data_IF_101937334267
#
_entry.id   IF_101937334267
#
_cell.length_a   1.000
_cell.length_b   1.000
_cell.length_c   1.000
_cell.angle_alpha   90.00
_cell.angle_beta   90.00
_cell.angle_gamma   90.00
#
_symmetry.space_group_name_H-M   'P 1'
#
loop_
_entity.id
_entity.type
_entity.pdbx_description
1 polymer ?
#
# COMPACT_ATOMS: atom_id res chain seq x y z
N UNK A 1 -5.84 -32.82 -0.14
CA UNK A 1 -7.12 -31.62 -0.31
C UNK A 1 -8.03 -32.56 -1.41
N UNK A 2 -8.64 -33.52 -1.31
CA UNK A 2 -8.93 -34.34 -1.98
C UNK A 2 -10.55 -33.84 -2.49
N UNK A 3 -11.23 -32.84 -1.85
CA UNK A 3 -12.32 -31.90 -1.80
C UNK A 3 -12.73 -30.88 -3.16
N UNK A 4 -11.02 -30.35 -2.81
CA UNK A 4 -11.08 -29.51 -3.78
C UNK A 4 -11.89 -29.61 -5.29
N UNK A 5 -12.61 -28.67 -5.56
CA UNK A 5 -13.21 -28.28 -6.83
C UNK A 5 -11.83 -28.20 -7.99
N UNK A 6 -12.56 -29.21 -9.26
CA UNK A 6 -11.67 -28.86 -10.43
C UNK A 6 -11.63 -27.21 -10.97
N UNK A 7 -10.79 -27.05 -11.45
CA UNK A 7 -10.63 -25.11 -11.70
C UNK A 7 -10.19 -25.26 -13.82
N UNK A 8 -10.82 -24.91 -13.72
CA UNK A 8 -10.63 -24.54 -15.35
C UNK A 8 -10.25 -23.27 -15.90
N UNK A 9 -8.51 -22.82 -16.05
CA UNK A 9 -8.66 -21.83 -16.69
C UNK A 9 -9.00 -20.79 -17.83
N UNK A 10 -9.93 -19.73 -17.93
CA UNK A 10 -10.09 -19.14 -18.80
C UNK A 10 -8.69 -18.65 -20.31
N UNK A 11 -9.23 -18.35 -21.22
CA UNK A 11 -8.47 -17.65 -22.32
C UNK A 11 -7.73 -16.64 -22.01
N UNK A 12 -6.64 -16.37 -22.05
CA UNK A 12 -5.96 -15.28 -21.66
C UNK A 12 -4.95 -15.46 -20.08
N UNK A 13 -5.79 -16.51 -19.72
CA UNK A 13 -4.79 -16.42 -18.49
C UNK A 13 -4.25 -18.14 -18.70
N UNK A 14 -2.47 -17.96 -18.14
CA UNK A 14 -1.65 -19.03 -18.57
C UNK A 14 -1.32 -19.37 -16.45
N UNK A 15 -0.95 -20.92 -16.50
CA UNK A 15 -0.39 -21.17 -15.51
C UNK A 15 1.06 -22.00 -15.54
N UNK A 16 2.20 -22.27 -15.18
CA UNK A 16 2.72 -22.51 -14.98
C UNK A 16 2.61 -24.40 -15.48
N UNK A 17 3.13 -25.21 -16.06
CA UNK A 17 2.87 -26.66 -16.27
C UNK A 17 3.39 -27.39 -16.58
N UNK A 18 4.21 -28.32 -15.75
CA UNK A 18 5.32 -29.07 -15.53
C UNK A 18 4.78 -30.53 -16.26
N UNK A 19 6.18 -31.50 -16.55
CA UNK A 19 5.67 -32.55 -17.43
C UNK A 19 5.17 -33.80 -16.00
N UNK A 20 5.20 -33.33 -14.75
CA UNK A 20 4.59 -34.24 -13.82
C UNK A 20 3.47 -34.66 -13.25
N UNK A 21 2.56 -35.46 -13.81
CA UNK A 21 1.02 -35.37 -13.44
C UNK A 21 0.29 -34.81 -14.45
N UNK A 22 1.01 -34.65 -15.20
CA UNK A 22 0.00 -33.74 -16.61
C UNK A 22 -0.62 -34.44 -17.50
N UNK A 23 -1.90 -34.55 -17.54
CA UNK A 23 -2.78 -35.32 -18.34
C UNK A 23 -3.15 -35.17 -20.00
N UNK A 24 -2.47 -34.93 -20.93
CA UNK A 24 -2.72 -34.23 -22.16
C UNK A 24 -4.11 -35.12 -23.15
N UNK A 25 -4.93 -34.89 -23.18
CA UNK A 25 -6.00 -35.25 -24.09
C UNK A 25 -6.09 -35.39 -25.33
N UNK A 26 -6.25 -36.73 -26.03
CA UNK A 26 -5.57 -37.34 -27.51
C UNK A 26 -5.88 -35.88 -28.35
N UNK A 27 -6.59 -34.79 -28.49
CA UNK A 27 -6.73 -33.85 -28.80
C UNK A 27 -5.57 -32.73 -28.81
N UNK A 28 -5.19 -32.42 -27.59
CA UNK A 28 -3.52 -31.73 -27.38
C UNK A 28 -2.74 -32.62 -27.48
N UNK A 29 -2.37 -34.01 -28.02
CA UNK A 29 -1.64 -34.82 -27.88
C UNK A 29 0.08 -34.13 -28.32
N UNK A 30 -0.04 -33.68 -29.77
CA UNK A 30 0.71 -32.47 -30.41
C UNK A 30 1.24 -31.77 -29.57
N UNK A 31 1.16 -30.88 -28.23
CA UNK A 31 1.45 -30.08 -27.32
C UNK A 31 2.50 -31.43 -26.28
N UNK A 32 2.83 -32.43 -26.47
CA UNK A 32 4.08 -33.21 -26.11
C UNK A 32 5.10 -33.03 -26.72
N UNK A 33 5.59 -32.15 -27.66
CA UNK A 33 6.65 -32.07 -28.42
C UNK A 33 7.39 -31.35 -26.85
N UNK A 34 8.71 -31.45 -26.84
CA UNK A 34 9.45 -31.40 -25.58
C UNK A 34 10.79 -29.98 -25.95
N UNK A 35 10.76 -28.54 -26.10
CA UNK A 35 12.00 -27.76 -26.45
C UNK A 35 13.14 -28.77 -26.16
N UNK A 36 14.45 -28.73 -26.53
CA UNK A 36 15.60 -29.30 -26.39
C UNK A 36 16.79 -28.38 -26.45
N UNK A 37 16.45 -27.01 -26.81
CA UNK A 37 17.81 -25.92 -26.94
C UNK A 37 17.97 -25.21 -25.67
N UNK A 38 16.56 -25.15 -24.73
CA UNK A 38 16.24 -24.63 -23.04
C UNK A 38 16.94 -25.08 -22.22
N UNK A 39 16.94 -25.32 -21.04
CA UNK A 39 17.29 -25.72 -19.59
C UNK A 39 16.47 -26.68 -19.93
N UNK A 40 16.59 -28.13 -18.99
CA UNK A 40 15.65 -29.29 -19.11
C UNK A 40 15.10 -29.41 -18.02
N UNK A 41 15.22 -27.79 -16.78
CA UNK A 41 14.36 -27.22 -16.24
C UNK A 41 13.20 -26.58 -16.74
N UNK A 42 13.74 -25.60 -17.34
CA UNK A 42 12.61 -24.81 -17.96
C UNK A 42 11.89 -25.36 -19.27
N UNK A 43 12.47 -26.60 -19.96
CA UNK A 43 11.92 -27.37 -20.89
C UNK A 43 10.07 -27.50 -20.72
N UNK A 44 10.25 -27.79 -19.97
CA UNK A 44 8.43 -28.77 -19.85
C UNK A 44 7.77 -27.24 -19.30
N UNK A 45 8.24 -26.32 -19.00
CA UNK A 45 7.24 -25.18 -18.31
C UNK A 45 6.94 -24.06 -19.47
N UNK A 46 8.24 -24.05 -20.27
CA UNK A 46 7.67 -22.91 -21.23
C UNK A 46 7.19 -24.13 -22.49
N UNK A 47 7.42 -24.95 -22.47
CA UNK A 47 6.20 -26.20 -23.09
C UNK A 47 5.05 -25.86 -22.85
N UNK A 48 4.94 -25.91 -21.79
CA UNK A 48 3.39 -25.61 -21.07
C UNK A 48 2.98 -24.56 -21.24
N UNK A 49 3.47 -23.25 -21.18
CA UNK A 49 2.87 -22.33 -21.86
C UNK A 49 2.63 -22.03 -23.39
N UNK A 50 3.57 -22.84 -24.32
CA UNK A 50 3.43 -22.63 -25.88
C UNK A 50 1.82 -23.58 -26.23
N UNK A 51 2.00 -24.75 -25.35
CA UNK A 51 0.93 -25.42 -25.63
C UNK A 51 -0.38 -25.11 -25.58
N UNK A 52 -0.32 -24.42 -23.96
CA UNK A 52 -1.55 -23.78 -23.42
C UNK A 52 -2.05 -23.08 -24.78
N UNK A 53 -1.17 -21.93 -25.37
CA UNK A 53 -1.50 -20.40 -26.17
C UNK A 53 -1.83 -21.49 -27.42
N UNK A 54 -1.17 -22.76 -28.63
CA UNK A 54 -2.31 -22.90 -29.43
C UNK A 54 -3.16 -23.69 -29.18
N UNK A 55 -3.49 -24.45 -27.66
CA UNK A 55 -4.58 -24.86 -27.15
C UNK A 55 -5.79 -24.56 -26.97
N UNK A 56 -6.26 -23.04 -27.28
CA UNK A 56 -6.41 -22.06 -26.99
C UNK A 56 -7.24 -21.80 -28.70
N UNK A 57 -6.17 -22.27 -29.70
CA UNK A 57 -6.95 -21.88 -31.57
C UNK A 57 -8.23 -23.39 -31.35
N UNK A 58 -8.21 -24.36 -30.66
CA UNK A 58 -8.72 -25.56 -30.77
C UNK A 58 -10.42 -25.37 -30.17
N UNK A 59 -10.19 -24.47 -28.85
CA UNK A 59 -11.24 -23.97 -27.73
C UNK A 59 -10.81 -25.42 -26.66
N UNK A 60 -10.05 -25.39 -26.23
CA UNK A 60 -9.15 -26.22 -24.75
C UNK A 60 -8.81 -25.43 -24.10
N UNK A 61 -8.38 -25.84 -22.81
CA UNK A 61 -8.33 -24.77 -21.66
C UNK A 61 -6.80 -26.06 -21.30
N UNK A 62 -6.64 -25.56 -20.06
CA UNK A 62 -5.99 -25.84 -18.89
C UNK A 62 -6.68 -26.22 -17.55
N UNK A 63 -6.84 -27.15 -17.52
CA UNK A 63 -7.52 -27.62 -15.85
C UNK A 63 -6.68 -28.41 -14.81
N UNK A 64 -6.73 -27.63 -13.79
CA UNK A 64 -6.19 -28.12 -12.14
C UNK A 64 -7.19 -29.15 -11.91
N UNK A 65 -6.94 -30.03 -11.22
CA UNK A 65 -7.59 -31.24 -10.89
C UNK A 65 -7.30 -31.48 -9.25
N UNK A 66 -7.45 -31.90 -8.18
CA UNK A 66 -7.54 -31.95 -6.92
C UNK A 66 -6.06 -33.04 -6.87
N UNK A 67 -5.34 -32.83 -5.99
CA UNK A 67 -4.06 -33.96 -5.98
C UNK A 67 -4.65 -35.64 -6.34
N UNK A 68 -3.77 -36.09 -7.09
CA UNK A 68 -3.79 -37.55 -7.50
C UNK A 68 -2.86 -38.42 -7.26
N UNK A 69 -1.67 -37.82 -7.13
CA UNK A 69 -0.43 -38.29 -7.09
C UNK A 69 0.28 -37.95 -5.57
N UNK A 70 0.99 -38.62 -4.86
CA UNK A 70 1.47 -38.29 -4.12
C UNK A 70 3.05 -39.04 -4.05
N UNK A 71 3.96 -37.88 -4.08
CA UNK A 71 5.37 -38.43 -4.37
C UNK A 71 6.23 -37.58 -3.04
N UNK A 72 7.23 -38.54 -3.10
CA UNK A 72 8.55 -37.57 -2.24
C UNK A 72 9.45 -37.03 -2.99
N UNK A 73 9.81 -36.21 -3.00
CA UNK A 73 10.99 -35.33 -3.51
C UNK A 73 12.43 -35.38 -2.87
N UNK A 74 13.57 -36.60 -3.11
CA UNK A 74 14.64 -35.96 -2.75
C UNK A 74 15.56 -35.09 -3.43
N UNK A 75 15.34 -33.92 -3.56
CA UNK A 75 16.09 -32.90 -4.15
C UNK A 75 17.13 -32.43 -3.85
N UNK A 76 18.10 -32.69 -4.22
CA UNK A 76 19.58 -31.96 -4.31
C UNK A 76 19.66 -30.86 -4.87
N UNK A 77 20.12 -29.92 -3.90
CA UNK A 77 19.59 -28.45 -3.63
C UNK A 77 20.86 -28.08 -5.04
N UNK A 78 19.69 -27.65 -6.34
CA UNK A 78 20.54 -27.30 -7.62
C UNK A 78 20.56 -25.42 -7.58
N UNK A 79 21.38 -25.34 -8.74
CA UNK A 79 21.98 -24.33 -8.74
C UNK A 79 20.73 -23.25 -9.58
N UNK A 80 20.68 -22.14 -8.41
CA UNK A 80 18.92 -21.25 -9.26
C UNK A 80 19.67 -20.84 -10.45
N UNK A 81 20.96 -20.51 -10.73
CA UNK A 81 21.24 -20.30 -12.36
C UNK A 81 20.32 -21.31 -13.30
N UNK A 82 19.96 -22.50 -13.20
CA UNK A 82 19.72 -22.88 -14.11
C UNK A 82 18.08 -22.85 -13.76
N UNK A 83 17.30 -22.15 -13.32
CA UNK A 83 16.01 -21.72 -13.35
C UNK A 83 16.32 -19.92 -13.93
N UNK A 84 17.23 -19.67 -14.13
CA UNK A 84 17.27 -17.93 -14.46
C UNK A 84 16.40 -17.99 -16.27
N UNK A 85 16.33 -18.87 -16.58
CA UNK A 85 15.30 -18.03 -18.11
C UNK A 85 14.63 -18.95 -17.72
N UNK A 86 13.50 -19.25 -16.28
CA UNK A 86 12.29 -19.38 -15.79
C UNK A 86 11.83 -17.70 -15.54
N UNK A 87 12.44 -17.47 -14.38
CA UNK A 87 12.54 -15.92 -13.47
C UNK A 87 11.98 -14.69 -14.59
N UNK A 88 13.61 -14.96 -15.47
CA UNK A 88 14.02 -13.97 -16.20
C UNK A 88 13.19 -13.12 -16.86
N UNK A 89 12.42 -14.49 -18.39
CA UNK A 89 12.09 -14.53 -19.38
C UNK A 89 10.23 -15.12 -18.92
N UNK A 90 9.90 -15.66 -18.62
CA UNK A 90 8.25 -15.70 -18.08
C UNK A 90 7.34 -14.84 -18.78
N UNK A 91 7.73 -13.24 -17.57
CA UNK A 91 6.50 -12.42 -17.72
C UNK A 91 6.79 -12.15 -19.12
N UNK A 92 7.87 -12.04 -20.09
CA UNK A 92 7.80 -11.87 -21.43
C UNK A 92 7.23 -12.47 -22.54
N UNK A 93 7.04 -13.66 -22.32
CA UNK A 93 6.94 -15.26 -22.78
C UNK A 93 4.82 -14.89 -22.40
N UNK A 94 4.43 -14.92 -21.31
CA UNK A 94 3.14 -14.91 -21.50
C UNK A 94 2.38 -13.67 -22.05
N UNK A 95 3.57 -12.60 -21.93
CA UNK A 95 3.15 -11.36 -22.47
C UNK A 95 2.61 -11.43 -24.45
N UNK A 96 4.39 -11.91 -24.43
CA UNK A 96 4.51 -12.37 -26.20
C UNK A 96 3.50 -13.25 -26.45
N UNK A 97 3.00 -14.37 -26.03
CA UNK A 97 2.06 -15.80 -26.15
C UNK A 97 0.81 -14.88 -26.37
N UNK A 98 0.24 -14.19 -25.21
CA UNK A 98 -1.22 -13.77 -25.74
C UNK A 98 -1.10 -12.29 -26.32
N UNK A 99 -0.30 -11.70 -27.45
CA UNK A 99 -0.53 -10.60 -28.18
C UNK A 99 -0.34 -11.20 -29.72
N UNK A 100 0.54 -12.66 -29.83
CA UNK A 100 0.70 -13.36 -30.83
C UNK A 100 -0.83 -13.99 -31.30
N UNK A 101 -0.68 -13.48 -32.66
CA UNK A 101 -1.73 -14.32 -33.67
C UNK A 101 -1.36 -15.04 -34.84
N UNK A 102 -2.28 -15.10 -35.75
CA UNK A 102 -2.10 -16.43 -36.72
C UNK A 102 -2.95 -16.39 -37.55
N UNK A 103 -2.86 -16.31 -38.84
CA UNK A 103 -3.73 -15.85 -40.24
C UNK A 103 -3.60 -17.27 -40.85
N UNK A 104 -2.81 -18.68 -40.39
CA UNK A 104 -2.77 -19.78 -40.64
C UNK A 104 -4.04 -20.52 -40.51
N UNK A 105 -3.70 -21.73 -42.07
CA UNK A 105 -5.36 -22.14 -41.88
C UNK A 105 -5.38 -23.27 -41.10
N UNK A 106 -4.73 -24.38 -40.72
CA UNK A 106 -4.51 -25.35 -40.13
C UNK A 106 -3.91 -25.09 -38.65
N UNK A 107 -4.18 -26.10 -38.07
CA UNK A 107 -3.87 -26.22 -36.42
C UNK A 107 -2.15 -26.21 -36.65
N UNK A 108 -1.23 -27.11 -37.34
CA UNK A 108 -0.45 -27.61 -37.59
C UNK A 108 0.65 -26.45 -37.92
N UNK A 109 -0.09 -25.42 -39.12
CA UNK A 109 0.60 -24.53 -39.06
C UNK A 109 0.84 -23.59 -38.53
N UNK A 110 -0.16 -23.62 -37.65
CA UNK A 110 0.20 -22.35 -36.64
C UNK A 110 0.76 -22.80 -35.18
N UNK A 111 0.86 -24.01 -35.25
CA UNK A 111 1.70 -24.37 -34.62
C UNK A 111 3.31 -24.20 -34.93
N UNK A 112 3.63 -24.28 -36.47
CA UNK A 112 4.58 -23.83 -36.78
C UNK A 112 4.86 -22.63 -36.85
N UNK A 113 4.28 -21.70 -37.58
CA UNK A 113 4.01 -20.34 -36.95
C UNK A 113 4.64 -19.83 -35.72
N UNK A 114 4.05 -20.23 -34.86
CA UNK A 114 4.36 -19.90 -32.98
C UNK A 114 5.51 -20.37 -32.89
N UNK A 115 5.87 -21.12 -33.59
CA UNK A 115 7.31 -21.82 -32.89
C UNK A 115 8.39 -20.93 -33.66
N UNK A 116 8.18 -20.80 -34.85
CA UNK A 116 9.04 -19.66 -35.88
C UNK A 116 9.47 -18.39 -35.04
N UNK A 117 8.28 -17.73 -34.67
CA UNK A 117 8.06 -16.48 -33.83
C UNK A 117 8.41 -16.86 -32.58
N UNK A 118 8.70 -17.57 -31.56
CA UNK A 118 9.36 -17.86 -30.40
C UNK A 118 10.73 -17.67 -30.54
N UNK A 119 11.20 -18.68 -31.81
CA UNK A 119 12.65 -18.48 -32.03
C UNK A 119 13.29 -17.00 -32.31
N UNK A 120 12.75 -16.29 -32.88
CA UNK A 120 13.02 -14.87 -33.39
C UNK A 120 13.07 -14.20 -31.88
N UNK A 121 12.22 -14.48 -31.28
CA UNK A 121 11.95 -13.97 -30.06
C UNK A 121 13.23 -13.93 -28.91
N UNK A 122 13.30 -15.32 -28.96
CA UNK A 122 14.68 -15.82 -28.41
C UNK A 122 14.11 -16.89 -27.23
N UNK A 123 12.80 -17.37 -27.30
CA UNK A 123 12.33 -17.93 -25.75
C UNK A 123 13.04 -19.34 -26.19
N UNK A 124 13.61 -19.92 -27.68
CA UNK A 124 13.88 -20.71 -28.10
C UNK A 124 14.64 -20.99 -29.40
N UNK A 125 15.57 -22.19 -29.82
CA UNK A 125 15.86 -21.75 -30.60
C UNK A 125 15.56 -22.27 -32.41
N UNK A 126 16.44 -22.11 -33.18
CA UNK A 126 15.94 -22.39 -34.79
C UNK A 126 16.13 -24.10 -34.27
N UNK A 127 16.63 -24.90 -33.51
CA UNK A 127 16.44 -26.54 -33.30
C UNK A 127 15.18 -27.33 -32.94
N UNK A 128 14.73 -26.21 -32.15
CA UNK A 128 13.29 -26.65 -32.01
C UNK A 128 12.05 -26.65 -33.12
N UNK A 129 12.50 -25.11 -33.79
CA UNK A 129 11.36 -25.24 -34.56
C UNK A 129 11.88 -27.15 -35.82
N UNK A 130 12.71 -26.96 -35.91
CA UNK A 130 12.79 -28.07 -36.74
C UNK A 130 12.40 -29.28 -35.93
N UNK A 131 13.14 -29.59 -34.60
CA UNK A 131 12.31 -30.63 -33.75
C UNK A 131 10.64 -30.79 -34.41
N UNK A 132 9.97 -29.38 -33.61
CA UNK A 132 8.55 -29.36 -33.82
C UNK A 132 8.40 -29.95 -35.08
N UNK A 133 8.93 -29.47 -36.39
CA UNK A 133 8.35 -29.77 -37.30
C UNK A 133 8.54 -31.15 -37.85
N UNK A 134 9.83 -32.02 -37.49
CA UNK A 134 9.84 -33.26 -37.83
C UNK A 134 8.39 -33.65 -36.49
N UNK A 135 8.48 -33.71 -35.37
CA UNK A 135 6.97 -34.62 -34.19
C UNK A 135 6.07 -34.20 -35.18
N UNK A 136 5.68 -33.07 -35.90
CA UNK A 136 4.05 -32.92 -36.26
C UNK A 136 4.22 -34.00 -37.40
N UNK A 137 5.27 -34.19 -38.65
CA UNK A 137 5.33 -34.86 -39.61
C UNK A 137 4.90 -36.56 -39.04
N UNK A 138 5.92 -36.85 -37.86
CA UNK A 138 5.95 -37.92 -37.37
C UNK A 138 4.08 -38.44 -36.85
N UNK A 139 3.70 -37.31 -36.68
CA UNK A 139 2.04 -37.62 -36.00
C UNK A 139 1.24 -37.85 -37.20
N UNK A 140 1.49 -36.96 -38.38
CA UNK A 140 0.53 -36.93 -39.57
C UNK A 140 1.10 -38.79 -40.18
N UNK A 141 2.44 -38.93 -40.43
CA UNK A 141 2.65 -40.33 -40.68
C UNK A 141 1.82 -41.56 -39.10
N UNK A 142 1.60 -41.26 -38.49
CA UNK A 142 0.88 -42.41 -37.23
C UNK A 142 -0.49 -42.39 -37.65
N UNK A 143 -0.81 -41.46 -38.74
CA UNK A 143 -2.20 -41.20 -38.27
C UNK A 143 -3.11 -40.25 -37.43
N UNK A 144 -2.07 -39.81 -37.03
CA UNK A 144 -2.99 -38.56 -36.02
C UNK A 144 -3.70 -37.35 -36.59
N UNK A 145 -4.77 -37.27 -36.33
CA UNK A 145 -5.70 -36.43 -36.97
C UNK A 145 -5.89 -34.87 -36.38
N UNK A 146 -5.26 -34.21 -36.97
CA UNK A 146 -5.04 -33.17 -36.39
C UNK A 146 -6.66 -32.47 -35.83
N UNK A 147 -6.77 -31.55 -34.82
CA UNK A 147 -8.17 -31.27 -34.71
C UNK A 147 -8.19 -29.72 -35.15
N UNK A 148 -9.47 -29.56 -35.46
CA UNK A 148 -10.40 -28.35 -36.41
C UNK A 148 -9.91 -27.37 -35.53
N UNK A 149 -9.19 -26.03 -36.08
CA UNK A 149 -9.58 -24.46 -35.53
C UNK A 149 -10.87 -24.26 -34.62
N UNK A 150 -11.09 -23.75 -34.23
CA UNK A 150 -12.41 -23.12 -33.40
C UNK A 150 -12.36 -21.61 -34.01
N UNK A 151 -13.04 -21.14 -34.33
CA UNK A 151 -12.97 -19.69 -34.87
C UNK A 151 -13.72 -19.10 -33.54
N UNK A 152 -13.05 -19.24 -32.35
CA UNK A 152 -13.25 -18.31 -30.87
C UNK A 152 -12.66 -16.85 -31.61
N UNK A 153 -13.46 -16.60 -31.45
CA UNK A 153 -12.93 -14.91 -31.31
C UNK A 153 -11.70 -14.01 -30.05
N UNK A 154 -10.85 -14.46 -30.22
CA UNK A 154 -9.97 -14.48 -29.45
C UNK A 154 -9.71 -13.19 -28.86
N UNK A 155 -10.21 -11.83 -29.57
CA UNK A 155 -10.18 -10.64 -29.91
C UNK A 155 -11.31 -9.55 -29.22
N UNK A 156 -12.30 -10.51 -29.05
CA UNK A 156 -14.13 -10.39 -28.40
C UNK A 156 -13.40 -9.74 -26.80
N UNK A 157 -13.80 -9.00 -26.32
CA UNK A 157 -13.84 -8.32 -25.11
C UNK A 157 -14.92 -9.39 -24.52
N UNK A 158 -13.58 -9.53 -23.14
CA UNK A 158 -14.05 -10.80 -22.36
C UNK A 158 -15.62 -10.51 -21.74
N UNK A 159 -16.29 -11.51 -22.13
CA UNK A 159 -17.83 -11.17 -21.34
C UNK A 159 -17.32 -11.11 -19.79
N UNK A 160 -18.18 -9.66 -19.87
CA UNK A 160 -18.15 -9.16 -18.46
C UNK A 160 -18.86 -9.54 -17.56
N UNK A 161 -18.01 -10.90 -17.12
CA UNK A 161 -18.62 -12.00 -16.18
C UNK A 161 -19.29 -11.13 -15.26
N UNK A 162 -20.76 -11.23 -15.35
CA UNK A 162 -21.80 -10.44 -14.65
C UNK A 162 -21.17 -10.74 -12.99
N UNK A 163 -21.31 -10.15 -12.52
CA UNK A 163 -20.83 -9.86 -10.40
C UNK A 163 -21.29 -11.35 -10.04
N UNK A 164 -22.57 -12.05 -10.30
CA UNK A 164 -22.97 -12.95 -10.07
C UNK A 164 -22.31 -14.57 -10.70
N UNK A 165 -21.74 -14.47 -11.75
CA UNK A 165 -20.69 -15.63 -11.95
C UNK A 165 -19.18 -15.53 -11.64
N UNK A 166 -18.81 -14.29 -10.75
CA UNK A 166 -17.50 -14.39 -10.18
C UNK A 166 -17.41 -15.04 -8.81
N UNK A 167 -17.61 -16.27 -8.70
CA UNK A 167 -16.68 -17.05 -7.37
C UNK A 167 -15.89 -16.35 -6.80
N UNK A 168 -16.21 -15.57 -5.44
CA UNK A 168 -14.89 -14.78 -5.11
C UNK A 168 -14.06 -16.25 -4.57
N UNK A 169 -12.95 -17.62 -5.04
CA UNK A 169 -12.42 -17.89 -4.50
C UNK A 169 -11.64 -17.20 -2.97
N UNK A 170 -12.43 -17.48 -1.84
CA UNK A 170 -12.24 -17.62 -0.59
C UNK A 170 -11.15 -19.24 -0.67
N UNK A 171 -10.26 -19.27 -0.41
CA UNK A 171 -9.40 -20.54 0.04
C UNK A 171 -10.07 -21.04 1.43
N UNK A 172 -11.02 -21.98 1.58
CA UNK A 172 -11.17 -22.82 2.95
C UNK A 172 -9.51 -23.28 3.77
N UNK A 173 -8.64 -22.40 4.39
CA UNK A 173 -7.52 -22.45 5.01
C UNK A 173 -7.90 -23.79 6.13
N UNK A 174 -7.70 -24.86 5.92
CA UNK A 174 -7.57 -26.09 6.37
C UNK A 174 -6.12 -25.90 7.30
N UNK A 175 -6.66 -26.34 9.51
CA UNK A 175 -5.86 -26.22 10.56
C UNK A 175 -4.74 -26.97 9.77
N UNK A 176 -3.42 -26.20 9.61
CA UNK A 176 -2.41 -27.02 9.56
C UNK A 176 -2.41 -28.65 10.24
N UNK A 177 -1.48 -29.34 10.10
CA UNK A 177 -1.59 -30.83 10.77
C UNK A 177 -0.52 -30.55 11.61
N UNK A 178 0.43 -29.64 11.41
CA UNK A 178 1.85 -29.46 12.81
C UNK A 178 1.25 -28.51 13.47
N UNK A 179 1.23 -28.91 14.76
CA UNK A 179 1.10 -28.35 15.92
C UNK A 179 2.55 -27.09 15.95
N UNK A 180 1.94 -25.93 16.26
CA UNK A 180 3.34 -25.13 16.15
C UNK A 180 3.66 -24.40 14.64
N UNK A 181 3.39 -24.64 13.66
CA UNK A 181 3.64 -24.41 12.46
C UNK A 181 3.00 -23.21 12.03
N UNK A 182 3.47 -22.08 11.92
CA UNK A 182 2.61 -20.97 11.41
C UNK A 182 2.84 -20.17 10.02
N UNK A 183 2.07 -20.73 9.00
CA UNK A 183 2.27 -20.55 7.73
C UNK A 183 2.87 -19.29 7.66
N UNK A 184 4.19 -18.87 6.59
CA UNK A 184 4.59 -17.67 6.49
C UNK A 184 4.14 -17.48 4.85
N UNK A 185 3.48 -17.27 4.04
CA UNK A 185 2.89 -16.83 2.99
C UNK A 185 1.96 -15.82 2.97
N UNK A 186 1.45 -15.40 4.33
CA UNK A 186 0.75 -14.34 4.30
C UNK A 186 1.89 -12.88 4.81
N UNK A 187 2.86 -14.07 5.74
CA UNK A 187 4.04 -12.68 5.90
C UNK A 187 4.66 -12.41 4.68
N UNK A 188 4.75 -12.47 3.67
CA UNK A 188 5.00 -12.11 2.41
C UNK A 188 4.42 -10.90 1.75
N UNK A 189 2.98 -10.80 2.21
CA UNK A 189 2.09 -9.47 1.07
C UNK A 189 2.53 -8.67 2.62
N UNK A 190 2.51 -8.91 4.13
CA UNK A 190 2.63 -8.27 5.00
C UNK A 190 3.77 -7.47 5.08
N UNK A 191 4.80 -8.40 4.84
CA UNK A 191 6.00 -7.55 4.91
C UNK A 191 6.28 -6.74 3.10
N UNK A 192 5.72 -6.80 2.61
CA UNK A 192 5.69 -6.32 1.58
C UNK A 192 5.04 -4.69 1.77
N UNK A 193 3.78 -4.88 2.41
CA UNK A 193 3.16 -3.82 3.03
C UNK A 193 4.23 -2.58 3.76
N UNK A 194 4.92 -3.39 4.35
CA UNK A 194 5.65 -2.65 5.39
C UNK A 194 6.74 -2.16 5.18
N UNK A 195 7.16 -3.07 3.75
CA UNK A 195 8.69 -2.27 2.98
C UNK A 195 8.12 -0.91 2.38
N UNK A 196 6.67 -0.90 1.93
CA UNK A 196 6.03 0.19 1.25
C UNK A 196 6.15 1.30 2.24
N UNK A 197 5.22 1.12 3.08
CA UNK A 197 5.26 2.21 4.31
C UNK A 197 6.34 2.67 5.03
N UNK A 198 7.89 2.19 4.91
CA UNK A 198 8.91 2.39 5.45
C UNK A 198 9.63 3.29 4.35
N UNK A 199 9.25 2.69 3.13
CA UNK A 199 10.06 3.66 1.75
C UNK A 199 8.89 5.21 1.71
N UNK A 200 7.85 4.98 1.92
CA UNK A 200 7.09 6.29 1.80
C UNK A 200 7.46 6.83 3.03
N UNK A 201 7.34 6.67 4.34
CA UNK A 201 7.21 7.60 5.21
C UNK A 201 8.36 7.36 5.84
N UNK A 202 9.48 6.67 5.85
CA UNK A 202 10.64 5.94 6.57
C UNK A 202 11.69 7.56 6.74
N UNK A 203 11.51 8.34 5.75
CA UNK A 203 12.30 9.55 5.84
C UNK A 203 11.53 11.44 6.41
N UNK A 204 10.21 10.95 6.90
CA UNK A 204 9.30 11.64 7.42
C UNK A 204 9.23 11.70 8.82
N UNK A 205 9.81 12.63 10.14
CA UNK A 205 9.90 12.96 10.98
C UNK A 205 8.94 12.83 11.64
N UNK A 206 8.05 12.26 12.53
CA UNK A 206 6.69 11.96 13.40
C UNK A 206 7.15 12.42 14.65
N UNK A 207 6.50 13.60 15.16
CA UNK A 207 6.37 14.56 16.29
C UNK A 207 5.22 13.94 17.00
N UNK A 208 5.42 13.56 18.28
CA UNK A 208 3.99 13.16 18.78
C UNK A 208 4.29 14.06 20.10
N UNK A 209 2.49 14.61 21.05
CA UNK A 209 2.83 14.79 21.81
C UNK A 209 2.04 14.13 23.17
N UNK A 210 2.73 14.18 24.02
CA UNK A 210 2.23 13.07 24.83
C UNK A 210 1.44 13.90 26.13
N UNK A 211 0.33 14.06 25.88
CA UNK A 211 -0.78 14.33 27.31
C UNK A 211 -0.85 13.59 28.62
N UNK A 212 -0.50 12.12 28.26
CA UNK A 212 -0.80 11.04 29.22
C UNK A 212 0.57 11.09 29.86
N UNK A 213 0.78 9.58 31.02
CA UNK A 213 1.86 9.56 32.02
C UNK A 213 3.01 8.84 30.83
N UNK A 214 3.78 9.77 30.88
CA UNK A 214 4.95 9.20 29.93
C UNK A 214 5.87 8.10 29.56
N UNK A 215 5.70 7.52 31.18
CA UNK A 215 6.57 6.84 31.76
C UNK A 215 6.18 5.45 31.35
N UNK A 216 4.91 5.67 30.69
CA UNK A 216 3.69 4.08 30.70
C UNK A 216 3.75 4.02 29.08
N UNK A 217 3.92 5.01 28.51
CA UNK A 217 3.29 5.14 27.29
C UNK A 217 4.41 5.69 25.87
N UNK A 218 5.53 6.58 26.37
CA UNK A 218 6.43 6.93 25.53
C UNK A 218 6.69 5.97 24.41
N UNK A 219 7.34 4.91 24.95
CA UNK A 219 7.92 3.65 24.33
C UNK A 219 7.11 3.15 23.65
N UNK A 220 6.11 2.93 23.96
CA UNK A 220 4.98 2.12 23.35
C UNK A 220 4.66 3.05 22.26
N UNK A 221 4.44 4.04 22.20
CA UNK A 221 3.95 4.53 20.97
C UNK A 221 5.64 4.99 20.12
N UNK A 222 7.05 5.18 20.30
CA UNK A 222 7.81 4.91 19.66
C UNK A 222 8.34 4.00 19.09
N UNK A 223 7.51 2.29 19.97
CA UNK A 223 7.71 1.25 19.02
C UNK A 223 6.62 0.92 18.27
N UNK A 224 5.29 1.35 18.49
CA UNK A 224 4.31 1.75 17.27
C UNK A 224 4.85 2.40 15.83
N UNK A 225 5.23 3.07 16.10
CA UNK A 225 5.42 4.16 14.81
C UNK A 225 6.66 4.22 14.37
N UNK A 226 7.67 3.96 15.08
CA UNK A 226 8.85 3.56 15.10
C UNK A 226 9.03 2.87 14.08
N UNK A 227 8.22 1.61 13.86
CA UNK A 227 8.22 0.61 12.78
C UNK A 227 8.02 1.29 11.52
N UNK A 228 7.65 2.52 11.36
CA UNK A 228 7.27 3.27 9.83
C UNK A 228 7.77 4.54 10.20
N UNK A 229 8.13 5.29 10.56
CA UNK A 229 8.82 6.24 10.65
C UNK A 229 10.21 5.65 11.24
N UNK A 230 11.67 6.35 10.84
CA UNK A 230 12.79 6.22 11.35
C UNK A 230 12.96 7.13 12.23
N UNK A 231 12.73 8.07 12.36
CA UNK A 231 12.58 9.07 13.31
C UNK A 231 11.10 9.48 14.03
N UNK A 232 10.97 9.11 15.35
CA UNK A 232 9.58 9.75 16.55
C UNK A 232 10.28 10.33 17.47
N UNK A 233 9.88 11.38 17.54
CA UNK A 233 10.29 12.57 18.36
C UNK A 233 9.27 12.76 19.75
N UNK A 234 9.23 12.45 21.16
CA UNK A 234 8.35 12.22 21.59
C UNK A 234 8.13 13.87 22.52
N UNK A 235 7.31 14.63 22.56
CA UNK A 235 7.21 15.76 23.50
C UNK A 235 6.05 15.36 24.65
N UNK A 236 6.43 16.01 25.61
CA UNK A 236 5.20 16.05 26.64
C UNK A 236 5.59 17.46 27.48
N UNK A 237 4.63 17.41 28.32
CA UNK A 237 4.78 18.80 29.69
C UNK A 237 5.52 18.62 30.62
N UNK A 238 6.17 17.11 30.98
CA UNK A 238 7.20 16.99 31.87
C UNK A 238 8.24 16.36 30.83
N UNK A 239 10.07 16.53 31.49
CA UNK A 239 10.92 16.02 30.26
C UNK A 239 11.56 14.58 31.29
N UNK A 240 11.97 13.37 30.80
CA UNK A 240 12.26 12.18 31.01
C UNK A 240 13.56 12.09 30.14
N UNK A 241 14.64 12.13 30.72
CA UNK A 241 15.92 12.43 30.34
C UNK A 241 16.33 10.73 29.86
N UNK A 242 15.98 9.56 30.59
CA UNK A 242 15.73 8.38 30.22
C UNK A 242 15.22 7.86 28.72
N UNK A 243 13.50 8.51 29.02
CA UNK A 243 13.06 7.98 27.92
C UNK A 243 13.01 9.11 26.68
N UNK A 244 14.01 10.26 26.46
CA UNK A 244 14.32 10.85 25.82
C UNK A 244 13.32 11.67 25.08
N UNK A 245 12.84 12.37 26.51
CA UNK A 245 11.64 12.73 26.25
C UNK A 245 11.40 14.00 26.40
N UNK A 246 11.42 14.97 25.54
CA UNK A 246 11.40 16.91 25.64
C UNK A 246 10.34 17.11 26.44
N UNK A 247 10.20 18.68 27.25
CA UNK A 247 9.47 19.58 27.78
C UNK A 247 9.00 20.30 27.07
N UNK A 248 7.87 20.27 26.69
CA UNK A 248 7.07 21.22 25.63
C UNK A 248 5.76 21.41 26.11
N UNK A 249 5.51 22.59 26.56
CA UNK A 249 3.91 22.71 26.59
C UNK A 249 2.92 22.71 25.74
N UNK A 250 1.76 22.38 25.82
CA UNK A 250 0.73 21.67 24.82
C UNK A 250 0.48 23.05 23.43
N UNK A 251 0.12 24.14 24.49
CA UNK A 251 -0.32 24.82 24.20
C UNK A 251 0.52 26.04 23.02
N UNK A 252 1.83 25.69 23.34
CA UNK A 252 2.89 26.50 22.77
C UNK A 252 3.88 25.14 22.08
N UNK A 253 3.36 24.34 21.59
CA UNK A 253 3.94 22.78 21.08
C UNK A 253 4.54 22.98 19.53
N UNK A 254 4.32 24.25 18.39
CA UNK A 254 4.93 24.66 17.25
C UNK A 254 6.01 25.80 17.80
N UNK A 255 6.42 25.96 19.26
CA UNK A 255 7.57 27.10 18.96
C UNK A 255 8.90 26.07 19.24
N UNK A 256 8.25 24.60 19.54
CA UNK A 256 9.58 23.77 19.48
C UNK A 256 9.96 23.15 17.71
N UNK A 257 9.34 23.10 17.44
CA UNK A 257 8.99 22.71 15.63
C UNK A 257 10.54 23.12 15.58
N UNK A 258 11.03 24.26 15.06
CA UNK A 258 11.60 25.26 14.27
C UNK A 258 13.29 23.96 14.69
N UNK A 259 13.19 23.80 16.24
CA UNK A 259 14.54 22.97 16.38
C UNK A 259 14.61 21.65 16.19
N UNK A 260 13.50 21.18 16.11
CA UNK A 260 13.61 20.02 15.76
C UNK A 260 14.00 19.80 13.80
N UNK A 261 13.41 20.78 13.11
CA UNK A 261 12.76 21.29 11.64
C UNK A 261 15.03 21.45 10.94
N UNK A 262 16.05 22.01 12.15
CA UNK A 262 17.26 22.01 11.92
C UNK A 262 17.67 20.94 12.28
N UNK A 263 17.50 20.05 13.20
CA UNK A 263 18.04 18.99 13.50
C UNK A 263 17.66 17.71 12.69
N UNK A 264 17.07 17.77 11.86
CA UNK A 264 16.37 17.23 11.01
C UNK A 264 16.64 17.42 9.49
N UNK A 265 17.36 18.17 9.04
CA UNK A 265 17.61 19.06 7.48
C UNK A 265 17.33 17.90 6.48
N UNK A 266 17.37 16.65 6.50
CA UNK A 266 17.33 15.83 5.42
C UNK A 266 15.87 14.81 5.36
N UNK A 267 15.48 15.89 6.15
CA UNK A 267 13.98 14.98 5.94
C UNK A 267 12.80 15.29 5.06
N UNK A 268 11.85 14.59 4.23
CA UNK A 268 10.67 14.90 3.63
C UNK A 268 9.95 15.82 4.29
N UNK A 269 9.73 15.86 5.39
CA UNK A 269 9.04 16.99 6.41
C UNK A 269 8.51 16.18 7.79
N UNK A 270 7.53 16.71 8.40
CA UNK A 270 7.43 16.82 9.48
C UNK A 270 5.47 16.29 9.83
N UNK A 271 5.53 15.21 10.92
CA UNK A 271 4.34 15.14 11.31
C UNK A 271 3.99 15.49 12.35
N UNK A 272 3.44 16.16 12.38
CA UNK A 272 2.91 16.18 14.37
C UNK A 272 2.01 15.81 14.75
N UNK A 273 1.32 14.95 15.71
CA UNK A 273 0.67 14.21 16.34
C UNK A 273 -0.12 14.47 17.65
N UNK A 274 -1.34 14.18 18.34
CA UNK A 274 -1.09 14.21 19.58
C UNK A 274 -1.70 12.59 20.20
N UNK A 275 -1.47 12.58 21.18
CA UNK A 275 -1.75 11.01 21.70
C UNK A 275 -2.46 9.96 21.98
N UNK A 276 -3.73 11.47 21.32
CA UNK A 276 -5.07 11.07 21.31
C UNK A 276 -5.87 10.87 20.29
N UNK A 277 -4.90 10.94 19.10
CA UNK A 277 -5.13 10.89 17.75
C UNK A 277 -4.02 9.52 17.15
N UNK A 278 -4.89 8.31 16.90
CA UNK A 278 -4.47 7.54 16.51
C UNK A 278 -4.50 7.87 14.63
N UNK A 279 -3.15 7.56 14.16
CA UNK A 279 -3.14 7.38 12.96
C UNK A 279 -2.91 6.13 12.16
N UNK A 280 -3.47 6.24 11.03
CA UNK A 280 -3.34 4.80 10.30
C UNK A 280 -2.68 5.21 9.02
N UNK A 281 -1.13 5.16 9.40
CA UNK A 281 -0.51 5.23 8.38
C UNK A 281 -0.80 4.62 6.72
N UNK A 282 -1.35 3.57 7.07
CA UNK A 282 -1.78 2.62 5.55
C UNK A 282 -2.44 3.35 4.42
N UNK A 283 -3.33 4.24 5.57
CA UNK A 283 -4.59 4.90 4.47
C UNK A 283 -4.13 6.11 3.70
N UNK A 284 -2.35 7.17 4.17
CA UNK A 284 -2.11 8.30 3.59
C UNK A 284 -0.85 7.85 2.94
N UNK A 285 -1.44 6.17 2.05
CA UNK A 285 -0.31 6.24 0.76
C UNK A 285 -0.53 7.58 0.03
N UNK A 286 -1.29 7.21 -0.55
CA UNK A 286 -1.87 8.24 -1.36
C UNK A 286 -1.50 10.04 -1.38
N UNK A 287 -1.69 10.34 0.00
CA UNK A 287 -1.41 11.44 0.53
C UNK A 287 0.06 12.69 -0.22
N UNK A 288 -0.13 13.63 -0.82
CA UNK A 288 0.74 14.16 -1.34
C UNK A 288 1.54 14.95 -0.27
N UNK A 289 2.98 13.95 -0.40
CA UNK A 289 4.14 14.70 0.78
C UNK A 289 4.57 16.09 0.53
N UNK A 290 4.20 16.59 -0.98
CA UNK A 290 4.75 18.11 -1.24
C UNK A 290 3.71 19.20 -0.58
N UNK A 291 2.49 18.72 -0.12
CA UNK A 291 1.51 19.35 0.16
C UNK A 291 1.18 19.52 1.79
N UNK A 292 0.85 20.56 2.25
CA UNK A 292 0.45 20.96 3.62
C UNK A 292 -0.90 19.78 4.27
N UNK A 293 -0.98 19.00 5.25
CA UNK A 293 -2.10 18.35 5.53
C UNK A 293 -2.78 19.19 7.00
N UNK A 294 -3.68 19.73 6.80
CA UNK A 294 -3.86 19.58 8.35
C UNK A 294 -5.79 19.68 8.10
N UNK A 295 -6.46 19.14 8.84
CA UNK A 295 -7.95 18.84 9.47
C UNK A 295 -8.71 20.02 9.22
N UNK A 296 -8.70 21.03 7.87
CA UNK A 296 -9.30 22.14 7.53
C UNK A 296 -10.70 21.49 7.59
N UNK A 297 -11.09 20.34 6.17
CA UNK A 297 -12.05 19.75 5.99
C UNK A 297 -13.02 19.29 7.08
N UNK A 298 -12.48 19.22 8.50
CA UNK A 298 -13.55 18.41 9.55
C UNK A 298 -14.44 19.48 10.23
N UNK A 299 -15.20 19.59 10.24
CA UNK A 299 -15.98 20.78 10.60
C UNK A 299 -16.03 20.59 12.02
N UNK A 300 -15.68 19.40 12.68
CA UNK A 300 -15.41 19.25 14.28
C UNK A 300 -13.92 19.61 14.50
N UNK A 301 -12.96 19.91 13.97
CA UNK A 301 -11.37 20.07 14.01
C UNK A 301 -11.55 21.34 13.79
N UNK A 302 -12.01 21.90 12.62
CA UNK A 302 -11.86 23.55 12.42
C UNK A 302 -12.81 23.90 12.17
N UNK A 303 -13.03 25.75 13.11
CA UNK A 303 -14.26 26.47 13.03
C UNK A 303 -13.89 27.83 12.61
N UNK A 304 -14.74 28.47 12.11
CA UNK A 304 -13.80 29.85 12.04
C UNK A 304 -14.95 30.54 12.99
N UNK A 305 -14.23 31.56 13.92
CA UNK A 305 -14.67 32.55 14.70
C UNK A 305 -14.31 33.91 14.53
N UNK A 306 -15.81 34.76 14.27
CA UNK A 306 -16.04 36.01 14.20
C UNK A 306 -15.41 36.77 15.48
N UNK A 307 -14.69 37.72 15.58
CA UNK A 307 -14.40 38.78 16.26
C UNK A 307 -14.94 39.90 16.58
N UNK A 308 -15.51 40.67 16.03
CA UNK A 308 -15.94 41.88 16.18
C UNK A 308 -17.19 41.50 17.38
N UNK A 309 -18.30 40.82 17.46
CA UNK A 309 -18.79 40.52 18.59
C UNK A 309 -18.92 38.97 18.93
N UNK A 310 -17.70 38.72 19.56
CA UNK A 310 -17.26 37.56 20.06
C UNK A 310 -17.51 37.68 21.78
N UNK A 311 -18.02 36.93 22.22
CA UNK A 311 -18.55 37.29 23.34
C UNK A 311 -17.13 36.95 24.65
N UNK A 312 -16.79 36.07 24.21
CA UNK A 312 -15.20 35.13 24.90
C UNK A 312 -13.99 36.16 24.37
N UNK A 313 -14.09 36.58 25.54
CA UNK A 313 -12.38 37.41 25.60
C UNK A 313 -11.14 37.03 25.07
N UNK A 314 -11.09 35.53 25.29
CA UNK A 314 -10.06 34.78 24.98
C UNK A 314 -9.94 34.35 23.91
N UNK A 315 -10.87 34.73 22.34
CA UNK A 315 -10.51 34.70 21.31
C UNK A 315 -10.37 36.02 20.68
N UNK A 316 -11.03 36.67 21.36
CA UNK A 316 -10.33 38.54 21.21
C UNK A 316 -9.20 38.73 20.98
N UNK A 317 -8.41 38.28 22.44
CA UNK A 317 -7.00 38.59 22.90
C UNK A 317 -6.14 37.67 21.55
N UNK A 318 -6.84 36.70 21.37
CA UNK A 318 -6.11 35.64 20.02
C UNK A 318 -6.08 36.18 18.99
N UNK A 319 -6.90 36.95 18.63
CA UNK A 319 -7.48 37.84 17.36
C UNK A 319 -6.45 38.81 17.19
N UNK A 320 -5.98 39.51 18.13
CA UNK A 320 -5.11 41.06 18.39
C UNK A 320 -3.95 40.21 18.29
N UNK A 321 -3.66 38.96 18.69
CA UNK A 321 -2.35 38.72 18.89
C UNK A 321 -1.87 37.79 17.25
N UNK A 322 -3.01 37.86 16.46
CA UNK A 322 -3.11 37.04 14.69
C UNK A 322 -2.63 38.14 14.20
N UNK A 323 -3.38 39.51 14.30
CA UNK A 323 -3.32 40.75 13.83
C UNK A 323 -2.12 41.27 13.72
N UNK A 324 -1.42 41.23 15.51
CA UNK A 324 -0.03 41.84 15.30
C UNK A 324 0.87 40.83 14.41
N UNK A 325 0.56 39.61 14.96
CA UNK A 325 1.63 38.78 14.08
C UNK A 325 1.62 39.05 12.40
N UNK A 326 0.72 38.34 12.11
CA UNK A 326 0.44 38.71 10.20
C UNK A 326 0.80 40.43 10.12
N UNK A 327 0.45 41.74 10.98
CA UNK A 327 0.75 42.75 10.24
C UNK A 327 2.05 43.11 10.48
N UNK A 328 3.23 42.30 11.25
CA UNK A 328 4.41 42.35 11.80
C UNK A 328 5.02 41.28 10.29
N UNK A 329 4.90 40.50 9.54
CA UNK A 329 4.61 39.47 8.72
C UNK A 329 4.98 40.03 7.45
N UNK A 330 6.21 39.65 6.38
CA UNK A 330 6.65 40.15 5.10
C UNK A 330 5.44 40.07 4.54
N UNK A 331 4.93 40.53 3.03
CA UNK A 331 3.92 40.93 2.29
C UNK A 331 3.23 40.03 1.88
N UNK A 332 4.35 38.86 1.47
CA UNK A 332 3.58 37.77 0.81
C UNK A 332 2.59 36.59 1.52
N UNK A 333 3.17 36.73 2.87
CA UNK A 333 2.44 35.81 4.15
C UNK A 333 1.31 36.88 4.21
N UNK A 334 0.76 38.09 4.18
CA UNK A 334 -0.28 39.18 4.77
C UNK A 334 -0.91 38.79 3.68
N UNK A 335 -1.14 38.78 2.37
CA UNK A 335 -1.76 38.72 1.35
C UNK A 335 -2.12 37.28 1.49
N UNK A 336 -2.18 36.37 1.59
CA UNK A 336 -2.76 34.71 1.54
C UNK A 336 -3.42 34.14 2.24
N UNK A 337 -2.87 35.20 3.90
CA UNK A 337 -3.74 35.05 5.07
C UNK A 337 -5.24 35.65 5.01
N UNK A 338 -5.05 37.32 4.11
CA UNK A 338 -6.02 37.70 4.22
C UNK A 338 -7.10 37.58 3.32
N UNK A 339 -6.17 36.73 2.11
CA UNK A 339 -7.21 36.56 0.41
C UNK A 339 -8.15 35.00 1.48
N UNK A 340 -7.59 34.37 2.41
CA UNK A 340 -7.44 33.00 3.20
C UNK A 340 -8.74 33.11 3.68
N UNK A 341 -8.74 34.23 5.03
CA UNK A 341 -9.26 34.38 6.35
C UNK A 341 -9.68 35.75 6.26
N UNK A 342 -9.32 36.75 5.72
CA UNK A 342 -10.27 38.21 6.10
C UNK A 342 -9.37 38.75 6.98
N UNK A 343 -10.06 39.90 8.22
CA UNK A 343 -9.72 40.31 9.16
C UNK A 343 -10.53 40.39 10.42
N UNK A 344 -11.64 40.01 9.83
CA UNK A 344 -12.36 39.57 11.27
C UNK A 344 -12.53 38.68 11.87
N UNK A 345 -12.19 37.68 11.54
CA UNK A 345 -12.44 36.17 11.95
C UNK A 345 -10.78 35.53 11.86
N UNK A 346 -10.97 34.69 12.41
CA UNK A 346 -9.71 33.57 12.73
C UNK A 346 -10.17 32.36 12.59
N UNK A 347 -9.22 31.37 12.27
CA UNK A 347 -8.97 29.89 12.20
C UNK A 347 -9.23 29.33 14.32
N UNK A 348 -9.85 28.66 14.12
CA UNK A 348 -9.58 27.79 15.10
C UNK A 348 -9.44 26.18 15.25
N UNK A 349 -8.45 25.66 15.15
CA UNK A 349 -8.53 23.91 14.95
C UNK A 349 -7.56 23.17 15.83
N UNK A 350 -8.78 22.65 16.25
CA UNK A 350 -7.51 21.49 16.97
C UNK A 350 -6.04 21.15 17.30
N UNK A 351 -5.75 20.99 15.73
CA UNK A 351 -4.51 21.04 15.69
C UNK A 351 -3.59 20.02 16.16
N UNK A 352 -4.51 18.44 16.30
CA UNK A 352 -4.08 17.38 17.13
C UNK A 352 -3.52 16.24 15.58
N UNK A 353 -3.46 16.78 14.45
CA UNK A 353 -2.71 15.98 13.23
C UNK A 353 -2.66 17.25 12.35
N UNK A 354 -1.03 17.24 11.56
CA UNK A 354 -0.93 17.88 10.48
C UNK A 354 0.62 17.57 9.80
N UNK A 355 0.82 18.06 9.24
CA UNK A 355 1.72 17.59 8.29
C UNK A 355 2.52 18.86 7.68
N UNK A 356 4.14 19.60 7.87
CA UNK A 356 4.38 20.19 7.17
C UNK A 356 5.85 19.65 6.00
N UNK A 357 5.64 19.52 4.83
CA UNK A 357 6.61 19.13 3.85
C UNK A 357 7.96 20.13 4.28
N UNK A 358 8.76 19.87 3.60
CA UNK A 358 10.49 20.12 3.54
C UNK A 358 10.34 21.71 3.42
N UNK A 359 9.50 22.08 1.91
CA UNK A 359 10.05 23.14 1.14
C UNK A 359 8.80 24.25 2.08
N UNK A 360 8.13 23.81 3.42
CA UNK A 360 7.29 25.13 4.26
C UNK A 360 8.14 25.29 5.53
N UNK A 361 9.59 24.85 5.75
CA UNK A 361 9.69 24.14 6.88
C UNK A 361 10.42 25.76 7.25
N UNK A 362 10.59 26.70 6.59
CA UNK A 362 11.62 28.15 6.82
C UNK A 362 10.86 29.13 6.75
N UNK A 363 9.61 29.11 6.27
CA UNK A 363 8.22 29.63 6.39
C UNK A 363 7.20 29.60 7.80
N UNK A 364 7.49 28.60 8.30
CA UNK A 364 7.09 27.91 9.69
C UNK A 364 7.87 28.38 10.45
N UNK A 365 9.32 28.32 10.17
CA UNK A 365 10.22 28.96 11.01
C UNK A 365 10.12 30.02 11.36
N UNK A 366 10.37 31.50 10.29
CA UNK A 366 9.92 32.69 10.31
C UNK A 366 8.81 32.78 11.24
N UNK A 367 7.89 32.24 10.82
CA UNK A 367 6.19 32.36 11.46
C UNK A 367 6.45 32.22 12.89
N UNK A 368 6.60 31.65 13.60
CA UNK A 368 6.77 30.81 14.27
C UNK A 368 8.02 32.39 15.16
N UNK A 369 9.13 32.39 14.49
CA UNK A 369 10.15 33.30 15.12
C UNK A 369 9.11 35.12 15.25
N UNK A 370 7.89 35.09 14.24
CA UNK A 370 7.55 36.30 14.53
C UNK A 370 6.59 36.62 15.52
N UNK A 371 6.09 35.41 15.84
CA UNK A 371 5.06 35.39 17.45
C UNK A 371 5.79 35.74 18.23
N UNK A 372 7.13 35.31 18.63
CA UNK A 372 8.37 35.54 19.68
C UNK A 372 7.38 35.17 21.12
N UNK A 373 7.57 36.22 22.18
CA UNK A 373 7.17 35.83 23.19
C UNK A 373 5.19 36.09 23.08
N UNK A 374 4.62 36.30 22.08
CA UNK A 374 3.04 36.54 22.26
C UNK A 374 2.84 35.20 22.84
N UNK A 375 1.72 34.74 23.68
CA UNK A 375 0.85 33.51 24.01
C UNK A 375 -0.58 33.57 22.85
N UNK A 376 0.03 33.18 22.02
CA UNK A 376 -0.50 32.87 20.34
C UNK A 376 -0.72 30.84 21.02
N UNK A 377 -1.79 30.87 21.43
CA UNK A 377 -2.13 29.23 21.71
C UNK A 377 -2.07 28.19 20.01
N UNK A 378 -1.96 27.37 20.53
CA UNK A 378 -1.63 26.37 19.14
C UNK A 378 -2.63 26.17 18.37
N UNK A 379 -3.36 25.93 19.12
CA UNK A 379 -4.97 25.62 17.97
C UNK A 379 -5.46 26.75 17.15
N UNK A 380 -4.68 28.43 17.57
CA UNK A 380 -5.08 29.47 16.58
C UNK A 380 -3.44 29.48 15.62
N UNK A 381 -2.38 29.06 16.52
CA UNK A 381 -1.19 29.77 15.90
C UNK A 381 -1.31 28.68 14.03
N UNK A 382 -1.25 26.95 14.76
CA UNK A 382 -0.64 26.77 13.45
C UNK A 382 -1.54 26.59 12.33
N UNK A 383 -3.47 26.87 12.41
CA UNK A 383 -4.28 27.13 11.58
C UNK A 383 -3.62 29.10 10.69
N UNK A 384 -3.02 29.77 11.60
CA UNK A 384 -2.53 31.10 11.17
C UNK A 384 -1.66 31.04 10.46
N UNK A 385 -0.57 29.78 10.94
CA UNK A 385 0.76 29.62 9.73
C UNK A 385 -0.01 29.07 8.36
N UNK A 386 -0.85 28.19 8.42
CA UNK A 386 -0.84 27.14 7.35
C UNK A 386 -1.49 28.38 6.21
N UNK A 387 -2.72 28.85 6.49
CA UNK A 387 -3.15 30.16 5.59
C UNK A 387 -2.01 31.40 5.47
N UNK A 388 -0.92 31.61 6.27
CA UNK A 388 0.14 32.85 5.60
C UNK A 388 0.59 31.58 4.69
N UNK A 389 0.80 30.58 4.77
CA UNK A 389 2.40 30.02 3.87
C UNK A 389 1.35 29.85 2.69
N UNK A 390 0.40 29.49 2.64
CA UNK A 390 -0.06 29.02 1.14
C UNK A 390 -1.47 29.15 1.47
N UNK A 391 -2.52 28.87 0.14
CA UNK A 391 -3.83 29.04 -0.21
C UNK A 391 -4.54 27.09 0.69
N UNK A 392 -5.82 27.46 1.14
CA UNK A 392 -6.01 25.97 1.39
C UNK A 392 -6.55 24.99 -0.13
N UNK A 393 -6.96 26.08 -1.15
CA UNK A 393 -7.16 24.65 -2.34
C UNK A 393 -5.87 24.23 -2.62
N UNK A 394 -4.51 24.80 -2.43
CA UNK A 394 -3.57 23.82 -2.66
C UNK A 394 -2.76 22.88 -1.18
N UNK A 395 -3.34 22.88 -0.51
CA UNK A 395 -3.36 21.82 0.53
C UNK A 395 -3.65 20.57 -0.11
N UNK A 396 -3.15 19.12 0.61
CA UNK A 396 -3.90 18.07 0.60
C UNK A 396 -4.87 17.80 1.32
N UNK A 397 -6.13 18.84 1.07
CA UNK A 397 -6.81 18.73 2.09
C UNK A 397 -7.51 17.37 1.95
N UNK A 398 -8.14 16.45 0.86
CA UNK A 398 -8.45 15.00 1.10
C UNK A 398 -7.76 13.78 2.15
N UNK A 399 -6.51 14.08 2.04
CA UNK A 399 -5.48 13.15 2.97
C UNK A 399 -5.95 12.76 4.38
N UNK A 400 -6.29 14.01 5.07
CA UNK A 400 -7.14 13.82 6.22
C UNK A 400 -8.57 13.92 6.62
N UNK A 401 -9.61 14.36 5.33
CA UNK A 401 -10.60 14.55 5.47
C UNK A 401 -11.50 13.41 5.32
N UNK A 402 -11.08 11.74 5.50
CA UNK A 402 -11.61 10.78 6.01
C UNK A 402 -11.33 10.69 7.73
N UNK A 403 -10.82 11.68 8.69
CA UNK A 403 -10.73 11.55 9.97
C UNK A 403 -11.76 11.44 10.97
N UNK A 404 -11.88 10.32 11.47
CA UNK A 404 -12.97 10.34 12.47
C UNK A 404 -12.88 10.95 13.74
N UNK A 405 -14.03 11.91 13.94
CA UNK A 405 -14.27 13.09 15.16
C UNK A 405 -15.23 12.50 15.55
N UNK A 406 -15.22 11.74 17.14
CA UNK A 406 -16.36 11.42 17.92
C UNK A 406 -16.72 12.48 19.20
N UNK A 407 -17.28 13.29 18.87
CA UNK A 407 -17.63 14.34 20.24
C UNK A 407 -18.08 14.34 21.41
N UNK A 408 -18.84 12.59 21.31
CA UNK A 408 -19.54 12.21 22.67
C UNK A 408 -19.89 11.05 23.02
N UNK A 409 -18.28 10.35 23.19
CA UNK A 409 -17.92 9.46 23.75
C UNK A 409 -18.72 9.07 25.18
N UNK A 410 -19.27 7.93 25.17
CA UNK A 410 -19.80 7.67 26.63
C UNK A 410 -19.02 6.90 27.44
N UNK A 411 -18.52 6.76 28.61
CA UNK A 411 -17.76 6.46 29.33
C UNK A 411 -17.26 5.20 29.45
N UNK A 412 -18.12 4.24 28.84
CA UNK A 412 -18.12 2.60 28.81
C UNK A 412 -17.71 2.46 27.16
N UNK A 413 -17.46 3.38 26.46
CA UNK A 413 -17.22 2.48 24.91
C UNK A 413 -16.01 2.08 25.35
N UNK A 414 -15.53 1.16 24.02
CA UNK A 414 -14.58 0.07 24.19
C UNK A 414 -13.60 0.95 22.83
N UNK A 415 -12.07 0.10 22.76
CA UNK A 415 -11.39 0.88 21.42
C UNK A 415 -11.85 0.12 20.30
N UNK A 416 -12.68 -1.26 20.02
CA UNK A 416 -13.26 -1.24 19.27
C UNK A 416 -14.68 -0.62 18.36
N UNK A 417 -15.14 -0.15 19.56
CA UNK A 417 -16.59 0.75 19.02
C UNK A 417 -15.94 2.23 18.98
N UNK A 418 -14.38 2.50 19.42
CA UNK A 418 -14.27 3.62 18.87
C UNK A 418 -13.78 4.16 17.71
N UNK A 419 -12.80 3.41 17.53
CA UNK A 419 -11.11 2.83 16.52
C UNK A 419 -12.27 2.26 14.87
N UNK A 420 -11.55 2.49 13.98
CA UNK A 420 -11.70 2.11 12.30
C UNK A 420 -10.47 2.31 12.02
N UNK A 421 -9.73 1.04 11.41
CA UNK A 421 -9.09 0.98 10.68
C UNK A 421 -9.20 1.48 9.11
N UNK A 422 -10.29 1.92 8.42
CA UNK A 422 -10.47 3.00 7.40
C UNK A 422 -9.98 4.17 7.25
N UNK A 423 -10.10 5.01 8.14
CA UNK A 423 -10.12 6.16 8.59
C UNK A 423 -8.36 6.54 8.27
N UNK A 424 -7.84 7.63 7.82
CA UNK A 424 -6.71 8.63 7.73
C UNK A 424 -6.18 8.42 9.23
N UNK A 425 -7.00 8.68 10.09
CA UNK A 425 -6.82 8.65 11.79
C UNK A 425 -8.27 9.01 12.53
N UNK A 426 -8.43 8.99 13.63
CA UNK A 426 -9.42 8.51 14.88
C UNK A 426 -8.82 8.89 16.12
N UNK A 427 -9.77 10.23 16.22
CA UNK A 427 -9.94 10.94 17.57
C UNK A 427 -11.27 11.29 18.12
N UNK A 428 -11.22 11.29 19.36
CA UNK A 428 -9.85 11.13 20.21
C UNK A 428 -10.28 9.34 20.78
N UNK A 429 -9.33 9.07 20.92
CA UNK A 429 -8.65 7.56 21.28
C UNK A 429 -7.66 7.57 22.56
N UNK A 430 -7.94 7.52 23.96
CA UNK A 430 -7.14 7.43 25.40
C UNK A 430 -6.16 6.44 25.20
N UNK A 431 -5.18 6.29 26.00
CA UNK A 431 -4.28 5.45 25.66
C UNK A 431 -3.35 5.72 27.40
N UNK A 432 -4.05 5.34 28.40
CA UNK A 432 -3.89 5.69 29.75
C UNK A 432 -2.53 4.78 30.34
N UNK A 433 -2.36 3.36 29.33
CA UNK A 433 -1.05 2.48 30.46
C UNK A 433 -0.97 1.78 29.23
N UNK A 434 0.06 0.27 29.78
CA UNK A 434 -0.10 -0.93 28.31
C UNK A 434 -0.82 -1.76 28.40
N UNK A 435 -1.70 -1.51 29.21
CA UNK A 435 -3.11 -2.86 28.85
C UNK A 435 -3.83 -1.79 27.46
N UNK A 436 -4.34 -0.45 27.90
CA UNK A 436 -4.78 -0.20 27.21
C UNK A 436 -4.08 -0.01 25.83
N UNK A 437 -2.95 0.66 25.43
CA UNK A 437 -1.87 0.21 24.15
C UNK A 437 -1.64 -1.24 23.65
N UNK A 438 -1.70 -2.37 24.46
CA UNK A 438 -2.42 -3.88 23.75
C UNK A 438 -3.79 -3.42 22.95
N UNK A 439 -4.91 -3.45 23.73
CA UNK A 439 -6.37 -3.04 23.36
C UNK A 439 -6.20 -2.28 22.02
N UNK A 440 -5.45 -1.09 22.15
CA UNK A 440 -5.48 -0.19 20.63
C UNK A 440 -4.77 -1.26 19.97
N UNK A 441 -3.37 -2.27 19.59
CA UNK A 441 -2.78 -2.75 18.67
C UNK A 441 -3.78 -3.53 18.22
N UNK A 442 -4.28 -4.12 19.05
CA UNK A 442 -5.64 -5.47 18.90
C UNK A 442 -6.34 -4.81 17.68
N UNK A 443 -6.89 -3.62 17.68
CA UNK A 443 -8.15 -3.07 16.94
C UNK A 443 -6.88 -2.50 15.71
N UNK A 444 -5.79 -2.05 15.68
CA UNK A 444 -5.05 -1.21 14.75
C UNK A 444 -4.82 -2.48 13.79
N UNK A 445 -4.18 -3.68 13.83
CA UNK A 445 -4.07 -5.09 13.77
C UNK A 445 -4.80 -5.28 12.60
N UNK A 446 -5.99 -4.80 12.62
CA UNK A 446 -7.07 -5.27 11.34
C UNK A 446 -6.82 -4.27 10.31
N UNK A 447 -5.66 -3.33 10.05
CA UNK A 447 -5.01 -2.25 8.73
C UNK A 447 -3.44 -2.73 8.35
N UNK A 448 -3.23 -3.33 9.75
CA UNK A 448 -1.78 -3.84 9.51
C UNK A 448 -1.38 -5.08 11.01
N UNK A 449 -1.71 -6.33 9.87
CA UNK A 449 -1.44 -7.17 10.90
C UNK A 449 0.14 -7.66 11.48
N UNK A 450 0.91 -7.11 11.03
CA UNK A 450 2.22 -7.64 11.90
C UNK A 450 2.26 -6.51 12.84
N UNK A 451 1.22 -5.73 13.53
CA UNK A 451 1.33 -5.17 14.65
C UNK A 451 0.71 -6.09 16.07
N UNK A 452 0.26 -7.09 15.58
CA UNK A 452 0.22 -8.25 16.55
C UNK A 452 1.20 -9.11 16.75
N UNK A 453 2.59 -8.65 16.66
CA UNK A 453 3.73 -8.88 16.76
C UNK A 453 4.34 -7.70 18.13
N UNK A 454 3.41 -6.90 18.25
CA UNK A 454 3.92 -5.89 19.46
C UNK A 454 3.17 -6.46 20.84
N UNK A 455 2.61 -7.56 20.78
CA UNK A 455 1.12 -7.91 22.05
C UNK A 455 1.69 -9.34 22.52
#
# INVERSE_FOLDING_TARGET
DAEAPKVALPQGTMAPVNSFNTLFHTPAFWGLMMPVSVSSMASDVIRGYWAQRILWEIGGYVAFYPPTIYRKDHIQAYPFAEEKDLHVNVGRLIKFLNEWRSNKRTLFERILDLSYAMAEEGFWTEQDVRLTAAWLQDLLAVGYRQPRLMSLEIDRQRATIGEGDMKEFVPKKLPSVHLGVDEIGTVNYEIGNLIKWRKNFGNVVLIMHVSGPVDRTALEWRLLYGRIFKTVIILAEQSNTELAVERCALSHAYKFLPKVFARYGGADGFLFLQDHMILNYWNLLQADKEKLWITNKIAHSWVTVPLENNKEEWFVKQGSMVKQVIGSSPVHFQTNYKESMGEDKIAFCGSELFYIPRQFVEDFGDLVGLVGDLELHHKVAVPMFFLAMDSPKNFDSDALAGTVFRSNLVGNETFSSIYTAHAPAVFPVKVQNEIDFIKLIRVMSTGDPLLMELV
#
